data_IF_453445331551
#
_entry.id   IF_453445331551
#
_cell.length_a   1.000
_cell.length_b   1.000
_cell.length_c   1.000
_cell.angle_alpha   90.00
_cell.angle_beta   90.00
_cell.angle_gamma   90.00
#
_symmetry.space_group_name_H-M   'P 1'
#
loop_
_entity.id
_entity.type
_entity.pdbx_description
1 polymer ?
#
# COMPACT_ATOMS: atom_id res chain seq x y z
N UNK A 1 -77.51 26.25 1.82
CA UNK A 1 -76.56 25.74 3.33
C UNK A 1 -76.16 24.37 3.39
N UNK A 2 -74.34 24.25 3.28
CA UNK A 2 -73.70 23.00 3.48
C UNK A 2 -73.92 21.76 2.63
N UNK A 3 -72.35 21.92 1.73
CA UNK A 3 -71.52 21.87 2.04
C UNK A 3 -71.05 20.27 2.66
N UNK A 4 -70.34 19.50 1.86
CA UNK A 4 -69.39 18.74 2.53
C UNK A 4 -68.10 18.09 0.90
N UNK A 5 -67.29 18.23 0.17
CA UNK A 5 -66.00 18.64 0.29
C UNK A 5 -65.98 16.62 0.35
N UNK A 6 -64.99 15.79 -0.16
CA UNK A 6 -63.73 16.10 -1.22
C UNK A 6 -63.52 14.73 -1.70
N UNK A 7 -63.30 15.50 -3.47
CA UNK A 7 -62.93 14.29 -4.20
C UNK A 7 -61.67 14.53 -4.81
N UNK A 8 -60.02 13.95 -4.46
CA UNK A 8 -58.86 14.41 -5.36
C UNK A 8 -58.48 13.18 -5.23
N UNK A 9 -58.38 12.93 -7.03
CA UNK A 9 -56.89 11.84 -7.24
C UNK A 9 -56.08 11.85 -7.36
N UNK A 10 -55.17 11.20 -7.08
CA UNK A 10 -53.82 10.90 -7.99
C UNK A 10 -53.22 9.81 -7.28
N UNK A 11 -52.94 9.16 -8.35
CA UNK A 11 -52.15 7.62 -8.60
C UNK A 11 -50.58 7.89 -8.55
N UNK A 12 -49.84 7.37 -7.90
CA UNK A 12 -48.48 7.44 -7.95
C UNK A 12 -48.00 5.53 -7.44
N UNK A 13 -47.29 4.75 -8.28
CA UNK A 13 -46.57 3.84 -8.63
C UNK A 13 -45.26 3.55 -7.45
N UNK A 14 -45.00 2.30 -6.88
CA UNK A 14 -43.27 2.05 -6.79
C UNK A 14 -43.55 2.22 -5.60
N UNK A 15 -43.28 1.01 -4.70
CA UNK A 15 -42.41 0.78 -3.55
C UNK A 15 -41.54 -0.75 -4.60
N UNK A 16 -40.29 -0.08 -4.61
CA UNK A 16 -39.20 -1.72 -5.16
C UNK A 16 -38.84 -1.91 -3.34
N UNK A 17 -38.54 -3.48 -3.30
CA UNK A 17 -37.74 -4.04 -2.42
C UNK A 17 -36.53 -3.75 -2.14
N UNK A 18 -35.95 -3.54 -1.06
CA UNK A 18 -34.50 -3.56 -0.70
C UNK A 18 -34.77 -2.85 0.73
N UNK A 19 -34.32 -4.21 2.00
CA UNK A 19 -34.39 -3.72 3.57
C UNK A 19 -32.83 -4.20 3.55
N UNK A 20 -32.28 -3.78 3.91
CA UNK A 20 -30.83 -3.93 4.55
C UNK A 20 -29.86 -2.14 4.69
N UNK A 21 -30.53 -1.47 5.41
CA UNK A 21 -29.65 -0.23 5.99
C UNK A 21 -28.75 -0.76 6.97
N UNK A 22 -27.22 -0.92 6.67
CA UNK A 22 -26.22 -0.74 7.42
C UNK A 22 -25.24 0.47 6.37
N UNK A 23 -25.47 1.55 6.60
CA UNK A 23 -24.85 2.47 6.05
C UNK A 23 -23.47 2.38 7.44
N UNK A 24 -22.84 2.43 7.97
CA UNK A 24 -21.72 2.73 8.54
C UNK A 24 -20.18 2.92 7.45
N UNK A 25 -20.04 4.61 7.78
CA UNK A 25 -18.46 5.39 7.67
C UNK A 25 -18.54 5.63 5.58
N UNK A 26 -19.25 6.86 5.38
CA UNK A 26 -19.21 8.14 5.13
C UNK A 26 -17.89 7.87 3.58
N UNK A 27 -18.61 8.04 2.62
CA UNK A 27 -17.61 9.64 2.00
C UNK A 27 -17.20 10.06 2.17
N UNK A 28 -16.01 10.38 2.46
CA UNK A 28 -15.75 12.36 2.15
C UNK A 28 -13.77 11.91 1.80
N UNK A 29 -13.98 13.17 1.09
CA UNK A 29 -12.76 12.99 -0.24
C UNK A 29 -11.46 13.63 0.56
N UNK A 30 -11.08 12.64 1.74
CA UNK A 30 -9.49 13.10 1.41
C UNK A 30 -8.50 12.26 0.43
N UNK A 31 -8.14 13.64 -0.25
CA UNK A 31 -7.28 13.15 -1.51
C UNK A 31 -5.89 12.58 -0.36
N UNK A 32 -5.72 11.15 0.13
CA UNK A 32 -5.18 10.69 0.35
C UNK A 32 -4.20 10.54 -0.72
N UNK A 33 -2.92 11.20 -0.53
CA UNK A 33 -2.34 10.88 -1.47
C UNK A 33 -1.41 9.48 -1.27
N UNK A 34 -1.90 8.35 -1.88
CA UNK A 34 -1.28 7.14 -1.54
C UNK A 34 0.12 6.56 -2.36
N UNK A 35 0.89 6.42 -1.57
CA UNK A 35 2.17 6.14 -2.52
C UNK A 35 1.96 5.34 -3.86
N UNK A 36 2.60 6.06 -4.71
CA UNK A 36 2.78 5.33 -6.47
C UNK A 36 2.96 4.11 -6.64
N UNK A 37 4.05 3.96 -5.19
CA UNK A 37 5.05 2.71 -5.42
C UNK A 37 5.09 2.23 -4.10
N UNK A 38 5.10 1.49 -3.75
CA UNK A 38 5.56 0.58 -2.25
C UNK A 38 6.36 -0.94 -2.27
N UNK A 39 7.20 -0.94 -1.76
CA UNK A 39 8.10 -2.42 -2.39
C UNK A 39 8.38 -2.45 -0.80
N UNK A 40 7.72 -3.40 -0.11
CA UNK A 40 8.73 -4.35 1.06
C UNK A 40 9.49 -5.46 0.98
N UNK A 41 10.38 -5.09 1.59
CA UNK A 41 12.02 -5.97 1.32
C UNK A 41 11.55 -7.01 2.74
N UNK A 42 11.24 -8.11 2.28
CA UNK A 42 11.22 -9.22 3.50
C UNK A 42 12.31 -9.83 3.74
N UNK A 43 12.60 -9.98 5.04
CA UNK A 43 14.03 -10.68 5.31
C UNK A 43 13.96 -11.74 6.18
N UNK A 44 14.97 -12.55 5.71
CA UNK A 44 15.22 -13.88 5.97
C UNK A 44 14.95 -14.24 7.78
N UNK A 45 15.12 -12.72 8.66
CA UNK A 45 15.01 -12.56 9.88
C UNK A 45 13.46 -12.61 10.72
N UNK A 46 13.05 -13.42 11.79
CA UNK A 46 12.03 -13.27 12.35
C UNK A 46 11.98 -11.60 12.90
N UNK A 47 10.70 -11.49 12.66
CA UNK A 47 10.12 -10.10 13.21
C UNK A 47 10.20 -10.47 15.30
N UNK A 48 10.90 -9.00 15.46
CA UNK A 48 11.25 -8.99 16.87
C UNK A 48 11.38 -7.71 17.13
N UNK A 49 10.83 -6.73 17.97
CA UNK A 49 10.85 -5.51 18.37
C UNK A 49 12.11 -4.98 18.92
N UNK A 50 12.76 -5.50 19.60
CA UNK A 50 13.91 -5.78 20.31
C UNK A 50 15.36 -5.69 19.22
N UNK A 51 15.06 -6.48 18.22
CA UNK A 51 16.14 -6.24 16.94
C UNK A 51 15.65 -5.20 16.16
N UNK A 52 14.59 -4.61 15.82
CA UNK A 52 14.34 -3.86 14.94
C UNK A 52 15.19 -2.86 14.45
N UNK A 53 15.71 -1.99 15.48
CA UNK A 53 17.07 -1.07 14.99
C UNK A 53 18.07 -2.12 13.90
N UNK A 54 18.56 -3.03 14.70
CA UNK A 54 19.44 -4.03 13.97
C UNK A 54 19.46 -4.63 12.50
N UNK A 55 18.05 -5.31 12.67
CA UNK A 55 17.55 -5.68 11.29
C UNK A 55 17.21 -4.47 10.21
N UNK A 56 16.67 -3.61 10.58
CA UNK A 56 16.52 -2.25 9.86
C UNK A 56 18.17 -1.86 9.25
N UNK A 57 19.58 -1.34 9.70
CA UNK A 57 20.55 -1.30 9.38
C UNK A 57 20.50 -2.43 8.52
N UNK A 58 20.36 -3.79 8.50
CA UNK A 58 21.04 -4.44 7.68
C UNK A 58 20.38 -4.65 6.43
N UNK A 59 18.84 -4.46 6.55
CA UNK A 59 18.41 -4.11 5.27
C UNK A 59 18.78 -3.01 5.06
N UNK A 60 18.72 -1.37 5.45
CA UNK A 60 19.04 -0.53 4.23
C UNK A 60 20.71 -0.67 3.54
N UNK A 61 21.58 -1.51 4.72
CA UNK A 61 23.18 -1.59 4.14
C UNK A 61 22.83 -2.38 2.94
N UNK A 62 22.21 -3.49 2.88
CA UNK A 62 21.74 -4.69 2.01
C UNK A 62 21.67 -3.45 -0.04
N UNK A 63 20.59 -2.75 0.37
CA UNK A 63 20.22 -1.79 -0.75
C UNK A 63 20.98 -0.79 -0.74
N UNK A 64 21.83 -0.62 0.32
CA UNK A 64 22.68 1.05 0.01
C UNK A 64 24.13 0.41 -0.85
N UNK A 65 24.61 -1.29 -0.29
CA UNK A 65 25.25 -1.65 -0.93
C UNK A 65 25.39 -2.16 -2.63
N UNK A 66 24.09 -3.01 -2.65
CA UNK A 66 23.67 -2.62 -3.89
C UNK A 66 23.60 -1.47 -5.20
N UNK A 67 23.02 -0.61 -4.30
CA UNK A 67 23.25 0.64 -5.04
C UNK A 67 23.95 0.93 -5.80
N UNK A 68 25.39 1.01 -4.40
CA UNK A 68 26.74 1.74 -4.33
C UNK A 68 27.73 0.73 -5.92
N UNK A 69 27.01 -0.45 -6.05
CA UNK A 69 27.79 -1.47 -6.59
C UNK A 69 27.23 -1.39 -8.24
N UNK A 70 26.04 -0.80 -8.50
CA UNK A 70 25.14 -0.72 -9.48
C UNK A 70 25.30 0.53 -10.01
N UNK A 71 25.98 1.93 -9.32
CA UNK A 71 26.31 2.72 -9.51
C UNK A 71 25.04 3.57 -9.92
N UNK A 72 24.19 3.41 -8.82
CA UNK A 72 22.47 3.73 -9.03
C UNK A 72 22.10 4.56 -8.02
N UNK A 73 22.17 5.62 -8.21
CA UNK A 73 22.01 7.25 -7.22
C UNK A 73 20.46 6.96 -6.41
N UNK A 74 20.04 6.10 -5.26
CA UNK A 74 18.86 5.58 -5.06
C UNK A 74 18.58 7.10 -3.83
N UNK A 75 16.91 7.60 -3.92
CA UNK A 75 17.56 9.03 -3.40
C UNK A 75 16.74 8.65 -1.49
N UNK A 76 17.67 8.82 -0.68
CA UNK A 76 17.12 8.59 0.89
C UNK A 76 16.09 9.70 1.45
N UNK A 77 15.88 10.72 0.75
CA UNK A 77 14.63 12.11 1.36
C UNK A 77 13.61 11.60 0.99
N UNK A 78 13.11 11.05 -0.23
CA UNK A 78 12.08 11.16 -0.57
C UNK A 78 11.07 9.83 -0.45
N UNK A 79 11.93 8.98 0.38
CA UNK A 79 11.18 7.18 0.67
C UNK A 79 11.06 7.56 2.12
N UNK A 80 10.28 7.24 2.53
CA UNK A 80 9.21 6.73 3.26
C UNK A 80 9.58 5.32 3.76
N UNK A 81 10.24 5.14 5.18
CA UNK A 81 10.81 3.81 5.47
C UNK A 81 9.54 3.71 7.00
N UNK A 82 8.89 2.26 6.93
CA UNK A 82 8.54 1.41 8.08
C UNK A 82 9.19 0.14 8.18
N UNK A 83 9.22 -0.17 9.46
CA UNK A 83 9.08 -1.66 9.76
C UNK A 83 7.71 -2.24 10.33
N UNK A 84 8.04 -3.14 9.36
CA UNK A 84 6.47 -4.09 9.13
C UNK A 84 6.76 -5.76 9.86
N UNK A 85 5.66 -6.07 10.55
CA UNK A 85 5.61 -7.84 10.73
C UNK A 85 4.86 -8.19 9.40
N UNK A 86 5.59 -9.29 8.98
CA UNK A 86 4.81 -9.77 7.63
C UNK A 86 4.76 -11.20 7.59
N UNK A 87 3.82 -11.80 8.62
CA UNK A 87 3.59 -12.71 9.08
C UNK A 87 4.18 -13.37 9.63
N UNK A 88 5.22 -13.12 10.64
CA UNK A 88 6.54 -13.60 11.87
C UNK A 88 7.77 -12.90 10.89
N UNK A 89 7.67 -12.33 9.90
CA UNK A 89 9.12 -12.07 9.42
C UNK A 89 9.27 -10.26 9.58
N UNK A 90 11.10 -10.03 9.55
CA UNK A 90 11.27 -8.57 9.96
C UNK A 90 11.40 -8.20 8.44
N UNK A 91 9.94 -7.23 7.99
CA UNK A 91 10.48 -6.96 6.68
C UNK A 91 10.56 -4.85 6.95
N UNK A 92 10.88 -4.02 5.66
CA UNK A 92 10.63 -3.01 5.29
C UNK A 92 9.74 -3.13 4.56
N UNK A 93 9.12 -1.73 4.51
CA UNK A 93 8.46 -0.93 3.75
C UNK A 93 8.64 0.42 3.45
N UNK A 94 8.97 0.06 2.43
CA UNK A 94 9.41 1.92 1.37
C UNK A 94 8.43 2.22 0.50
N UNK A 95 7.82 3.35 0.86
CA UNK A 95 6.79 4.35 0.54
C UNK A 95 7.55 5.00 -0.96
N UNK A 96 7.22 5.27 -1.75
CA UNK A 96 7.65 6.12 -3.07
C UNK A 96 7.03 6.59 -3.47
N UNK A 97 7.21 7.68 -3.15
CA UNK A 97 6.14 9.10 -3.73
C UNK A 97 6.64 10.24 -4.68
N UNK A 98 7.58 9.35 -5.54
CA UNK A 98 8.85 10.50 -6.49
C UNK A 98 7.86 9.78 -7.69
N UNK A 99 8.36 10.71 -8.97
CA UNK A 99 8.28 10.40 -10.00
C UNK A 99 9.15 9.10 -10.66
N UNK A 100 9.16 8.15 -10.05
CA UNK A 100 9.76 7.05 -9.95
C UNK A 100 9.28 5.86 -10.74
N UNK A 101 9.42 5.36 -12.06
CA UNK A 101 8.82 4.12 -13.11
C UNK A 101 8.94 3.34 -12.23
N UNK A 102 7.88 2.23 -12.11
CA UNK A 102 7.52 1.07 -11.31
C UNK A 102 8.36 -0.37 -12.29
N UNK A 103 8.36 0.17 -13.54
CA UNK A 103 10.16 -1.29 -14.07
C UNK A 103 11.05 -0.70 -13.71
N UNK A 104 11.75 1.02 -13.13
CA UNK A 104 12.75 0.63 -12.85
C UNK A 104 13.07 0.62 -11.49
N UNK A 105 12.07 0.81 -10.42
CA UNK A 105 12.01 -0.02 -9.40
C UNK A 105 11.43 -1.70 -9.38
N UNK A 106 11.32 -2.26 -10.11
CA UNK A 106 10.94 -3.67 -9.87
C UNK A 106 12.26 -3.79 -10.31
N UNK A 107 12.68 -3.62 -11.51
CA UNK A 107 14.62 -3.76 -11.71
C UNK A 107 15.51 -3.71 -10.83
N UNK A 108 15.30 -2.18 -9.97
CA UNK A 108 16.17 -2.44 -8.67
C UNK A 108 15.82 -3.35 -7.60
N UNK A 109 14.48 -3.81 -7.16
CA UNK A 109 14.19 -4.49 -6.34
C UNK A 109 14.60 -6.36 -6.58
N UNK A 110 14.62 -6.55 -7.77
CA UNK A 110 15.20 -7.93 -8.29
C UNK A 110 16.37 -7.93 -8.24
N UNK A 111 17.09 -6.97 -8.43
CA UNK A 111 18.48 -7.06 -8.23
C UNK A 111 19.08 -7.18 -6.98
N UNK A 112 18.83 -5.92 -6.06
CA UNK A 112 19.12 -6.18 -4.31
C UNK A 112 18.50 -7.27 -3.90
N UNK A 113 17.48 -8.16 -4.17
CA UNK A 113 17.46 -9.33 -3.63
C UNK A 113 18.34 -10.33 -4.07
N UNK A 114 18.78 -10.51 -4.91
CA UNK A 114 19.77 -11.03 -5.95
C UNK A 114 21.02 -11.10 -5.19
N UNK A 115 21.65 -9.93 -4.59
CA UNK A 115 22.62 -9.31 -4.28
C UNK A 115 23.14 -9.80 -3.01
N UNK A 116 22.05 -9.88 -2.51
CA UNK A 116 22.27 -10.44 -0.91
C UNK A 116 21.17 -11.52 0.00
N UNK A 117 21.66 -12.47 0.49
CA UNK A 117 20.89 -13.43 1.49
C UNK A 117 20.50 -13.19 2.48
N UNK A 118 20.10 -11.54 3.02
CA UNK A 118 19.62 -11.38 3.78
C UNK A 118 18.07 -11.14 3.32
N UNK A 119 17.70 -11.10 2.44
CA UNK A 119 16.44 -11.02 1.71
C UNK A 119 15.80 -11.97 1.12
N UNK A 120 14.45 -12.27 2.04
CA UNK A 120 13.96 -13.68 1.29
C UNK A 120 13.12 -13.21 0.29
N UNK A 121 12.44 -12.36 0.15
CA UNK A 121 11.81 -12.26 -1.08
C UNK A 121 11.24 -10.79 -1.04
N UNK A 122 10.31 -10.13 -2.06
CA UNK A 122 9.95 -8.53 -2.19
C UNK A 122 8.64 -8.55 -2.76
N UNK A 123 7.83 -7.73 -1.88
CA UNK A 123 6.34 -7.21 -2.26
C UNK A 123 6.31 -6.28 -2.85
N UNK A 124 5.77 -5.98 -4.19
CA UNK A 124 5.82 -4.77 -5.19
C UNK A 124 4.83 -4.97 -5.27
N UNK A 125 3.76 -3.33 -5.28
CA UNK A 125 2.91 -2.79 -4.84
C UNK A 125 2.84 -1.43 -6.15
N UNK A 126 2.53 -1.17 -7.51
CA UNK A 126 2.70 0.10 -8.31
C UNK A 126 1.38 0.39 -8.14
N UNK A 127 1.02 1.20 -8.56
CA UNK A 127 -0.47 2.11 -8.93
C UNK A 127 -1.20 1.51 -9.64
N UNK A 128 -2.47 1.11 -9.70
CA UNK A 128 -3.06 0.33 -10.49
C UNK A 128 -2.92 -1.42 -11.20
N UNK A 129 -1.87 -1.64 -10.51
CA UNK A 129 -1.03 -3.04 -10.63
C UNK A 129 -1.87 -3.87 -9.74
N UNK A 130 -1.55 -5.02 -10.25
CA UNK A 130 -1.44 -6.09 -9.12
C UNK A 130 -0.24 -6.00 -8.08
N UNK A 131 -0.17 -6.70 -6.83
CA UNK A 131 0.43 -6.96 -6.14
C UNK A 131 1.57 -8.14 -6.74
N UNK A 132 2.62 -7.22 -6.76
CA UNK A 132 3.85 -8.69 -7.13
C UNK A 132 5.07 -9.24 -6.27
N UNK A 133 5.05 -10.53 -6.27
CA UNK A 133 6.15 -11.12 -4.95
C UNK A 133 7.63 -11.23 -5.94
N UNK A 134 8.86 -10.91 -5.64
CA UNK A 134 9.91 -11.03 -6.45
C UNK A 134 10.67 -11.76 -5.95
#
# INVERSE_FOLDING_TARGET
>A
MMIRFVVVFASFALLCSCSSDDQLLTKEGSGVNLPRITVELVSNRSFDPEKNASNLKIVKDTVDDYSKSEGIRYPSDNIKQSIVDHGGKFAVLFEIDDDAKCEEVRRFVKGAKKHSNELAYAVLKCDGEKTEVL
#
